data_IF_109773987362
#
_entry.id   IF_109773987362
#
_cell.length_a   1.000
_cell.length_b   1.000
_cell.length_c   1.000
_cell.angle_alpha   90.00
_cell.angle_beta   90.00
_cell.angle_gamma   90.00
#
_symmetry.space_group_name_H-M   'P 1'
#
loop_
_entity.id
_entity.type
_entity.pdbx_description
1 polymer ?
#
# COMPACT_ATOMS: atom_id res chain seq x y z
N UNK A 1 16.13 -11.52 -8.05
CA UNK A 1 16.96 -11.63 -7.23
C UNK A 1 16.81 -10.38 -5.87
N UNK A 2 16.48 -10.91 -4.77
CA UNK A 2 16.69 -9.65 -3.64
C UNK A 2 18.19 -9.25 -3.17
N UNK A 3 17.94 -8.16 -2.87
CA UNK A 3 19.15 -7.18 -2.50
C UNK A 3 19.27 -7.60 -0.85
N UNK A 4 18.51 -8.05 -0.57
CA UNK A 4 18.73 -8.31 1.17
C UNK A 4 18.55 -10.12 1.23
N UNK A 5 19.23 -10.39 2.22
CA UNK A 5 18.35 -11.60 2.88
C UNK A 5 17.51 -11.54 4.12
N UNK A 6 16.29 -12.34 3.75
CA UNK A 6 15.43 -12.10 4.59
C UNK A 6 16.03 -13.08 6.24
N UNK A 7 16.23 -12.83 7.55
CA UNK A 7 16.96 -13.79 8.30
C UNK A 7 15.78 -15.27 8.46
N UNK A 8 16.91 -16.11 8.41
CA UNK A 8 16.10 -17.40 8.65
C UNK A 8 15.30 -17.85 9.72
N UNK A 9 15.44 -17.40 10.84
CA UNK A 9 14.44 -17.44 12.09
C UNK A 9 14.31 -15.70 12.31
N UNK A 10 13.57 -15.39 11.75
CA UNK A 10 13.26 -13.60 12.28
C UNK A 10 12.92 -13.29 13.84
N UNK A 11 11.98 -14.32 14.34
CA UNK A 11 11.52 -13.83 15.52
C UNK A 11 12.39 -14.34 16.71
N UNK A 12 13.28 -15.16 16.50
CA UNK A 12 14.52 -15.14 17.56
C UNK A 12 14.87 -13.92 17.97
N UNK A 13 14.87 -13.11 17.27
CA UNK A 13 15.15 -11.31 17.44
C UNK A 13 13.64 -10.98 18.32
N UNK A 14 13.89 -10.62 19.55
CA UNK A 14 12.80 -9.64 20.27
C UNK A 14 11.91 -8.54 19.71
N UNK A 15 12.32 -7.58 19.44
CA UNK A 15 11.95 -6.43 18.62
C UNK A 15 11.11 -7.31 17.52
N UNK A 16 12.07 -7.78 16.37
CA UNK A 16 11.34 -8.67 14.83
C UNK A 16 9.63 -9.44 15.43
N UNK A 17 9.67 -10.12 16.34
CA UNK A 17 9.22 -11.15 17.24
C UNK A 17 8.05 -10.00 17.61
N UNK A 18 7.57 -8.88 18.50
CA UNK A 18 6.85 -7.85 19.15
C UNK A 18 6.04 -7.09 17.68
N UNK A 19 7.12 -6.90 16.87
CA UNK A 19 6.61 -6.24 15.59
C UNK A 19 5.47 -7.43 14.53
N UNK A 20 6.09 -8.79 14.33
CA UNK A 20 5.22 -9.44 13.79
C UNK A 20 3.96 -9.96 14.80
N UNK A 21 3.98 -10.26 16.08
CA UNK A 21 2.99 -10.62 16.77
C UNK A 21 1.82 -9.12 17.20
N UNK A 22 2.29 -8.27 16.39
CA UNK A 22 1.40 -6.88 16.27
C UNK A 22 0.58 -6.85 15.21
N UNK A 23 1.47 -7.62 14.20
CA UNK A 23 0.99 -7.55 12.69
C UNK A 23 -0.24 -8.21 12.57
N UNK A 24 0.10 -9.69 13.28
CA UNK A 24 -0.78 -10.76 13.49
C UNK A 24 -2.20 -9.71 14.19
N UNK A 25 -2.08 -9.59 15.40
CA UNK A 25 -3.05 -9.37 16.39
C UNK A 25 -3.97 -7.81 15.29
N UNK A 26 -3.19 -7.15 14.62
CA UNK A 26 -3.55 -6.30 14.21
C UNK A 26 -4.73 -7.11 13.22
N UNK A 27 -4.24 -7.82 12.23
CA UNK A 27 -4.91 -7.94 11.01
C UNK A 27 -5.41 -9.31 11.29
N UNK A 28 -5.64 -10.01 12.57
CA UNK A 28 -6.30 -10.84 12.84
C UNK A 28 -5.73 -12.53 12.09
N UNK A 29 -4.28 -12.66 11.44
CA UNK A 29 -3.90 -13.79 11.25
C UNK A 29 -2.93 -14.18 11.54
N UNK A 30 -2.47 -15.22 11.18
CA UNK A 30 -1.27 -15.50 11.16
C UNK A 30 0.12 -15.30 10.41
N UNK A 31 -0.54 -14.84 8.99
CA UNK A 31 0.29 -14.70 7.77
C UNK A 31 1.03 -13.36 8.09
N UNK A 32 2.81 -13.69 7.62
CA UNK A 32 3.68 -12.59 7.84
C UNK A 32 3.74 -12.16 6.41
N UNK A 33 3.65 -11.46 5.64
CA UNK A 33 4.06 -11.08 4.34
C UNK A 33 5.41 -11.07 4.08
N UNK A 34 5.99 -11.32 2.97
CA UNK A 34 7.27 -11.03 2.34
C UNK A 34 8.06 -9.89 3.13
N UNK A 35 7.30 -8.30 2.77
CA UNK A 35 7.50 -7.26 2.80
C UNK A 35 8.65 -7.41 4.05
N UNK A 36 7.39 -7.50 5.11
CA UNK A 36 7.85 -7.45 6.59
C UNK A 36 9.07 -8.70 7.20
N UNK A 37 8.95 -10.09 6.77
CA UNK A 37 9.57 -10.89 6.37
C UNK A 37 11.56 -10.25 6.37
N UNK A 38 11.56 -9.69 5.17
CA UNK A 38 12.49 -9.08 4.25
C UNK A 38 12.89 -7.83 5.42
N UNK A 39 11.76 -6.93 5.80
CA UNK A 39 12.72 -5.50 6.27
C UNK A 39 13.07 -6.11 7.75
N UNK A 40 12.68 -7.61 8.00
CA UNK A 40 13.51 -7.96 9.55
C UNK A 40 15.13 -8.02 9.52
N UNK A 41 15.61 -8.01 8.77
CA UNK A 41 17.38 -7.51 8.34
C UNK A 41 17.62 -6.43 9.44
N UNK A 42 16.31 -5.36 9.15
CA UNK A 42 16.95 -4.22 9.96
C UNK A 42 15.40 -3.67 10.99
N UNK A 43 15.96 -4.20 12.41
CA UNK A 43 14.55 -4.26 13.06
C UNK A 43 14.01 -2.75 13.17
N UNK A 44 14.90 -2.22 13.47
CA UNK A 44 14.63 -0.48 13.59
C UNK A 44 14.13 0.09 12.27
N UNK A 45 13.82 -0.31 10.88
CA UNK A 45 13.38 0.08 9.95
C UNK A 45 12.10 -0.74 9.77
N UNK A 46 12.19 -1.97 10.30
CA UNK A 46 10.48 -3.00 10.58
C UNK A 46 9.51 -1.97 11.28
N UNK A 47 10.14 -2.08 12.15
CA UNK A 47 9.35 -0.78 13.69
C UNK A 47 9.20 0.47 13.02
N UNK A 48 9.28 0.95 12.63
CA UNK A 48 9.10 2.73 12.19
C UNK A 48 7.95 2.25 10.74
N UNK A 49 8.40 1.25 9.52
CA UNK A 49 7.26 0.97 8.57
C UNK A 49 6.20 0.27 9.20
N UNK A 50 6.20 -0.11 10.16
CA UNK A 50 5.16 -1.00 10.30
C UNK A 50 4.14 -0.02 11.31
N UNK A 51 4.76 0.73 11.96
CA UNK A 51 4.25 1.48 12.80
C UNK A 51 3.32 3.28 12.32
N UNK A 52 4.14 3.63 10.96
CA UNK A 52 3.50 4.43 9.72
C UNK A 52 2.15 3.44 9.53
N UNK A 53 2.66 2.01 8.77
CA UNK A 53 1.24 1.45 8.03
C UNK A 53 0.03 0.76 8.97
N UNK A 54 0.66 0.79 10.23
CA UNK A 54 -0.67 0.65 11.23
C UNK A 54 -1.37 1.98 11.35
N UNK A 55 -1.09 3.06 12.01
CA UNK A 55 -1.07 4.84 11.69
C UNK A 55 -2.34 4.77 10.47
N UNK A 56 -1.83 4.94 9.71
CA UNK A 56 -1.92 5.14 8.23
C UNK A 56 -3.67 4.47 7.86
N UNK A 57 -3.18 3.16 7.44
CA UNK A 57 -4.19 1.63 6.85
C UNK A 57 -4.50 1.10 8.09
N UNK A 58 -4.10 0.74 9.31
CA UNK A 58 -5.23 0.06 9.82
C UNK A 58 -6.42 0.08 10.99
N UNK A 59 -5.48 1.93 11.47
CA UNK A 59 -6.24 2.37 12.34
C UNK A 59 -7.69 3.54 11.93
N UNK A 60 -8.83 3.46 12.30
CA UNK A 60 -9.61 4.16 11.73
C UNK A 60 -9.65 5.78 11.91
N UNK A 61 -10.33 6.10 10.40
CA UNK A 61 -10.03 7.62 10.18
C UNK A 61 -11.23 7.63 9.16
N UNK A 62 -10.66 8.81 8.72
CA UNK A 62 -12.11 9.97 8.10
C UNK A 62 -12.42 9.03 6.31
N UNK A 63 -11.17 8.20 5.89
CA UNK A 63 -11.69 7.80 5.00
C UNK A 63 -11.84 5.59 5.41
N UNK A 64 -12.53 5.62 5.38
CA UNK A 64 -13.07 3.78 5.08
C UNK A 64 -11.81 2.98 4.95
N UNK A 65 -11.08 1.93 5.53
CA UNK A 65 -10.55 0.74 4.96
C UNK A 65 -10.30 0.37 3.36
N UNK A 66 -11.76 0.49 2.88
CA UNK A 66 -11.90 -0.06 1.61
C UNK A 66 -10.90 0.89 0.38
N UNK A 67 -11.70 2.41 0.73
CA UNK A 67 -11.39 3.33 0.24
C UNK A 67 -9.77 3.89 0.24
N UNK A 68 -9.06 3.11 1.67
CA UNK A 68 -7.56 3.41 1.94
C UNK A 68 -6.61 2.22 0.78
N UNK A 69 -7.20 1.42 0.73
CA UNK A 69 -6.98 0.21 0.17
C UNK A 69 -7.18 0.61 -1.76
N UNK A 70 -7.85 1.10 -2.09
CA UNK A 70 -8.19 1.50 -3.48
C UNK A 70 -6.53 2.37 -3.64
N UNK A 71 -6.57 3.75 -2.70
CA UNK A 71 -5.92 5.04 -3.24
C UNK A 71 -4.74 3.99 -3.36
N UNK A 72 -4.27 3.01 -2.40
CA UNK A 72 -3.20 2.46 -2.30
C UNK A 72 -2.42 1.92 -3.63
N UNK A 73 -3.75 1.13 -4.05
CA UNK A 73 -3.74 0.08 -5.53
C UNK A 73 -3.04 0.99 -6.50
N UNK A 74 -3.63 2.51 -6.76
CA UNK A 74 -3.37 2.97 -7.51
C UNK A 74 -2.60 3.70 -7.86
N UNK A 75 -1.72 4.16 -6.67
CA UNK A 75 -0.20 5.06 -6.42
C UNK A 75 0.96 3.64 -6.31
N UNK A 76 0.38 2.62 -5.94
CA UNK A 76 1.38 1.65 -6.22
C UNK A 76 1.32 1.11 -7.90
N UNK A 77 0.21 0.93 -8.58
CA UNK A 77 0.25 1.26 -9.87
C UNK A 77 1.29 1.99 -11.00
N UNK A 78 0.74 3.17 -10.00
CA UNK A 78 1.42 4.32 -10.86
C UNK A 78 3.11 4.52 -10.74
N UNK A 79 3.75 3.90 -8.95
CA UNK A 79 4.79 3.39 -8.75
C UNK A 79 5.63 2.61 -9.26
N UNK A 80 5.03 1.23 -9.92
CA UNK A 80 5.26 0.33 -10.58
C UNK A 80 5.73 -0.50 -9.79
N UNK A 81 4.82 -0.34 -8.87
CA UNK A 81 5.51 -1.85 -7.67
C UNK A 81 4.27 -3.09 -7.73
N UNK A 82 5.43 -3.64 -8.71
CA UNK A 82 3.70 -5.31 -8.79
C UNK A 82 3.65 -5.79 -7.22
N UNK A 83 4.42 -6.01 -6.58
CA UNK A 83 3.93 -6.70 -5.00
C UNK A 83 2.85 -6.26 -4.73
N UNK A 84 3.25 -4.49 -4.26
CA UNK A 84 2.34 -3.48 -3.77
C UNK A 84 0.97 -3.67 -4.43
N UNK A 85 0.63 -3.90 -6.20
CA UNK A 85 -0.56 -4.24 -6.62
C UNK A 85 -0.90 -5.33 -5.88
N UNK A 86 -0.39 -6.42 -5.77
CA UNK A 86 -0.61 -8.07 -5.81
C UNK A 86 -1.30 -8.03 -4.22
N UNK A 87 -0.71 -7.42 -3.12
CA UNK A 87 -1.19 -7.21 -1.56
C UNK A 87 -1.68 -6.51 -1.14
N UNK A 88 -2.21 -5.37 -2.08
CA UNK A 88 -2.98 -4.28 -1.51
C UNK A 88 -4.67 -4.75 -2.43
N UNK A 89 -4.43 -5.39 -3.00
CA UNK A 89 -5.33 -6.00 -4.47
C UNK A 89 -6.53 -7.03 -3.65
N UNK A 90 -5.38 -8.06 -3.07
CA UNK A 90 -5.94 -8.91 -2.01
C UNK A 90 -5.95 -8.28 -0.58
N UNK A 91 -5.65 -7.38 -0.37
CA UNK A 91 -6.63 -6.63 0.92
C UNK A 91 -8.00 -5.67 0.71
N UNK A 92 -7.99 -5.29 -0.33
CA UNK A 92 -9.06 -4.49 -0.74
C UNK A 92 -10.18 -5.92 -0.90
N UNK A 93 -9.68 -7.13 -1.75
CA UNK A 93 -10.66 -8.10 -1.91
C UNK A 93 -10.87 -8.53 -0.28
N UNK A 94 -10.27 -8.79 0.11
CA UNK A 94 -11.07 -9.19 1.55
C UNK A 94 -11.91 -8.46 2.39
N UNK A 95 -11.61 -7.02 1.80
CA UNK A 95 -12.35 -5.80 2.38
C UNK A 95 -13.97 -5.43 1.78
N UNK A 96 -14.00 -6.18 0.68
CA UNK A 96 -15.29 -6.46 0.06
C UNK A 96 -14.97 -6.24 -1.32
N UNK A 97 -13.82 -5.21 -2.00
CA UNK A 97 -13.86 -5.06 -2.81
C UNK A 97 -14.16 -5.92 -4.05
N UNK A 98 -15.57 -5.69 -4.98
CA UNK A 98 -16.41 -6.75 -6.08
C UNK A 98 -15.41 -6.29 -7.16
N UNK A 99 -15.84 -7.37 -8.36
CA UNK A 99 -14.67 -7.78 -9.42
C UNK A 99 -15.37 -6.40 -10.77
N UNK A 100 -16.47 -5.90 -10.16
CA UNK A 100 -16.88 -4.40 -10.82
C UNK A 100 -16.32 -3.73 -10.20
N UNK A 101 -15.90 -3.35 -9.13
CA UNK A 101 -15.68 -1.79 -8.85
C UNK A 101 -13.89 -2.05 -8.74
N UNK A 102 -12.86 -3.05 -8.67
CA UNK A 102 -11.60 -3.46 -9.39
C UNK A 102 -11.69 -2.85 -10.54
N UNK A 103 -12.45 -3.22 -11.75
CA UNK A 103 -12.64 -3.03 -13.39
C UNK A 103 -12.75 -1.61 -13.52
N UNK A 104 -13.72 -1.25 -12.25
CA UNK A 104 -13.76 0.67 -12.46
C UNK A 104 -12.58 1.36 -11.93
N UNK A 105 -11.66 0.55 -10.86
CA UNK A 105 -10.54 1.29 -10.43
C UNK A 105 -9.83 1.29 -11.90
N UNK A 106 -9.04 0.53 -12.37
CA UNK A 106 -8.37 -0.13 -13.72
C UNK A 106 -8.86 1.11 -14.35
N UNK A 107 -10.37 0.97 -14.92
CA UNK A 107 -10.43 2.07 -15.54
C UNK A 107 -10.28 3.50 -15.30
N UNK A 108 -10.63 4.02 -14.21
CA UNK A 108 -10.04 5.41 -13.99
C UNK A 108 -8.38 5.39 -13.69
N UNK A 109 -7.92 4.66 -13.27
CA UNK A 109 -6.35 4.73 -13.15
C UNK A 109 -5.97 4.92 -14.94
N UNK A 110 -6.20 3.81 -15.70
CA UNK A 110 -5.99 4.27 -16.85
C UNK A 110 -6.52 5.42 -17.61
N UNK A 111 -7.37 6.10 -17.18
CA UNK A 111 -7.61 7.38 -18.16
C UNK A 111 -7.18 8.14 -17.54
N UNK A 112 -6.70 8.34 -16.06
CA UNK A 112 -6.11 9.69 -15.25
C UNK A 112 -4.30 9.46 -15.82
N UNK A 113 -3.84 8.44 -16.53
CA UNK A 113 -2.59 8.23 -17.18
C UNK A 113 -3.09 9.20 -18.84
N UNK A 114 -3.60 8.21 -19.17
CA UNK A 114 -3.98 9.26 -20.92
C UNK A 114 -3.94 10.45 -20.36
N UNK A 115 -5.02 11.13 -19.71
CA UNK A 115 -5.64 12.53 -19.57
C UNK A 115 -3.95 13.20 -19.16
N UNK A 116 -3.58 12.75 -17.63
CA UNK A 116 -2.53 13.85 -17.27
C UNK A 116 -0.87 13.32 -18.24
N UNK A 117 -1.23 13.08 -19.55
CA UNK A 117 0.20 12.64 -20.05
C UNK A 117 0.04 13.72 -21.07
N UNK A 118 -1.63 13.69 -21.79
CA UNK A 118 -2.39 14.91 -22.88
C UNK A 118 -1.85 16.24 -21.78
N UNK A 119 -2.22 16.38 -20.41
CA UNK A 119 -2.13 17.81 -20.02
C UNK A 119 -0.72 18.21 -20.14
N UNK A 120 -0.10 17.55 -19.66
CA UNK A 120 1.93 17.68 -19.71
C UNK A 120 2.02 17.84 -20.92
N UNK A 121 1.81 16.97 -21.98
CA UNK A 121 2.50 17.13 -23.82
C UNK A 121 1.88 18.46 -23.98
N UNK A 122 0.67 18.92 -23.84
CA UNK A 122 0.34 19.93 -24.18
C UNK A 122 0.54 21.23 -23.52
N UNK A 123 1.22 21.25 -21.97
CA UNK A 123 1.66 21.90 -21.65
C UNK A 123 0.28 23.19 -20.86
N UNK A 124 -1.07 22.49 -20.52
CA UNK A 124 -2.36 23.07 -20.36
C UNK A 124 -2.11 24.11 -19.54
N UNK A 125 -2.19 25.31 -19.10
CA UNK A 125 -1.87 26.36 -18.08
C UNK A 125 -3.47 25.97 -17.17
N UNK A 126 -3.02 26.41 -15.90
CA UNK A 126 -3.89 26.23 -14.80
C UNK A 126 -5.38 27.23 -15.20
N UNK A 127 -6.51 26.71 -14.92
CA UNK A 127 -7.84 27.55 -15.10
C UNK A 127 -7.57 28.72 -13.64
N UNK A 128 -7.91 29.88 -14.11
CA UNK A 128 -8.08 30.64 -12.65
C UNK A 128 -8.69 29.88 -11.26
N UNK A 129 -10.07 29.40 -11.75
CA UNK A 129 -11.19 29.01 -11.03
C UNK A 129 -10.71 27.93 -10.20
N UNK A 130 -9.46 26.69 -9.95
CA UNK A 130 -8.77 26.08 -9.36
C UNK A 130 -7.93 26.20 -8.56
N UNK A 131 -7.41 27.58 -9.21
CA UNK A 131 -6.44 28.31 -7.51
C UNK A 131 -7.35 28.73 -6.93
N UNK A 132 -7.82 28.14 -5.86
CA UNK A 132 -8.43 28.58 -4.62
C UNK A 132 -7.26 28.68 -3.22
N UNK A 133 -6.71 29.57 -3.33
CA UNK A 133 -5.89 30.29 -1.98
C UNK A 133 -6.22 29.73 -0.92
#
# INVERSE_FOLDING_TARGET
MTTVQAPLDPESHPRVKAVFDDIRATRQTDFINHLWRYLAFDPTLLEQTWAEVKRVMATPSTLDPLTKELIYITASIINGCSYCVHSHTAAATAKGMTPQQHAELLAIVGLAAKTNQLATALQVPLDPEFDRG
#
